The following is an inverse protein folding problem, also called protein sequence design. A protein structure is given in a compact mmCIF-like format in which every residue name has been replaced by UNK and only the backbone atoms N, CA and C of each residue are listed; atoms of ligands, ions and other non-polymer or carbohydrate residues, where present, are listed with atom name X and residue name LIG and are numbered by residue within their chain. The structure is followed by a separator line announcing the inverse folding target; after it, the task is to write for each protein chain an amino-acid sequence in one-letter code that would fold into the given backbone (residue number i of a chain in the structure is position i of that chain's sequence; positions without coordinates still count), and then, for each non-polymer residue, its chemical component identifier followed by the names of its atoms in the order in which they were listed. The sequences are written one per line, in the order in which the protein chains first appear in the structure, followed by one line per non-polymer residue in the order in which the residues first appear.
data_IF_241276092036
#
_entry.id   IF_241276092036
#
_cell.length_a   1.000
_cell.length_b   1.000
_cell.length_c   1.000
_cell.angle_alpha   90.00
_cell.angle_beta   90.00
_cell.angle_gamma   90.00
#
_symmetry.space_group_name_H-M   'P 1'
#
loop_
_entity.id
_entity.type
_entity.pdbx_description
1 polymer ?
#
# COMPACT_ATOMS: atom_id res chain seq x y z
N UNK A 1 -2.54 3.87 15.06
CA UNK A 1 -2.92 4.98 14.53
C UNK A 1 -2.91 6.28 15.54
N UNK A 2 -2.11 7.43 15.27
CA UNK A 2 -2.53 8.62 16.09
C UNK A 2 -3.21 10.07 15.13
N UNK A 3 -4.71 10.06 15.47
CA UNK A 3 -5.98 10.66 14.31
C UNK A 3 -5.84 9.84 13.56
N UNK A 4 -5.89 10.32 12.38
CA UNK A 4 -6.52 9.75 11.07
C UNK A 4 -5.38 9.11 10.36
N UNK A 5 -3.85 9.17 11.01
CA UNK A 5 -2.67 8.67 9.87
C UNK A 5 -2.41 7.61 10.86
N UNK A 6 -1.66 6.83 9.79
CA UNK A 6 -0.76 5.38 10.04
C UNK A 6 0.87 5.66 9.77
N UNK A 7 1.50 6.01 10.79
CA UNK A 7 3.19 6.36 10.97
C UNK A 7 3.58 5.05 11.24
N UNK A 8 4.07 4.88 10.32
CA UNK A 8 5.36 3.52 9.50
C UNK A 8 6.46 4.03 9.61
N UNK A 9 7.58 3.64 10.68
CA UNK A 9 8.87 3.60 10.43
C UNK A 9 9.60 2.49 10.28
N UNK A 10 10.66 2.64 9.30
CA UNK A 10 11.03 1.62 8.47
C UNK A 10 12.84 1.44 9.41
N UNK A 11 13.50 0.13 9.03
CA UNK A 11 14.57 0.14 9.66
C UNK A 11 15.42 1.03 9.56
N UNK A 12 15.81 1.98 8.48
CA UNK A 12 16.62 3.30 8.87
C UNK A 12 16.25 4.27 9.54
N UNK A 13 15.07 3.89 10.21
CA UNK A 13 14.59 5.04 11.18
C UNK A 13 14.00 6.47 10.12
N UNK A 14 13.16 5.91 9.26
CA UNK A 14 12.70 7.10 8.16
C UNK A 14 11.42 6.87 8.33
N UNK A 15 10.52 7.90 8.53
CA UNK A 15 8.93 7.72 8.90
C UNK A 15 8.10 7.60 7.82
N UNK A 16 7.54 6.95 7.08
CA UNK A 16 6.52 6.92 6.12
C UNK A 16 5.11 7.61 7.13
N UNK A 17 4.31 8.32 6.27
CA UNK A 17 2.71 8.75 7.11
C UNK A 17 1.85 8.29 6.22
N UNK A 18 0.82 8.07 6.40
CA UNK A 18 -0.23 7.27 5.22
C UNK A 18 -1.79 7.82 6.10
N UNK A 19 -2.17 9.40 5.67
CA UNK A 19 -3.74 9.42 5.85
C UNK A 19 -4.69 8.18 6.10
N UNK A 20 -5.82 8.10 6.66
CA UNK A 20 -6.99 6.93 6.63
C UNK A 20 -7.74 6.84 5.07
N UNK A 21 -7.83 8.36 4.61
CA UNK A 21 -8.37 8.52 3.54
C UNK A 21 -7.68 8.25 2.39
N UNK A 22 -6.37 7.87 2.53
CA UNK A 22 -5.55 7.92 1.34
C UNK A 22 -5.04 6.40 1.44
N UNK A 23 -5.07 5.45 2.67
CA UNK A 23 -5.02 4.43 2.23
C UNK A 23 -6.06 3.97 1.78
N UNK A 24 -7.60 4.19 2.32
CA UNK A 24 -8.87 3.67 1.86
C UNK A 24 -8.74 4.32 -0.09
N UNK A 25 -8.67 5.27 -0.45
CA UNK A 25 -8.20 5.43 -1.72
C UNK A 25 -7.43 4.44 -2.44
N UNK A 26 -6.13 4.38 -1.86
CA UNK A 26 -5.47 3.18 -2.56
C UNK A 26 -5.63 1.94 -2.07
N UNK A 27 -6.47 1.45 -1.83
CA UNK A 27 -7.07 -0.31 -1.69
C UNK A 27 -8.41 0.57 -2.21
N UNK A 28 -9.20 1.04 -2.87
CA UNK A 28 -9.84 0.96 -3.58
C UNK A 28 -9.13 1.40 -5.13
N UNK A 29 -8.52 2.00 -5.08
CA UNK A 29 -7.76 2.01 -6.93
C UNK A 29 -7.05 0.53 -7.23
N UNK A 30 -6.80 0.07 -5.91
CA UNK A 30 -6.22 -1.48 -6.39
C UNK A 30 -7.41 -2.37 -6.57
N UNK A 31 -7.91 -2.56 -5.80
CA UNK A 31 -9.87 -3.05 -5.92
C UNK A 31 -9.88 -2.75 -7.73
N UNK A 32 -10.18 -1.57 -7.69
CA UNK A 32 -10.71 -1.33 -9.14
C UNK A 32 -9.91 -1.73 -10.44
N UNK A 33 -8.69 -1.82 -10.12
CA UNK A 33 -7.47 -2.29 -11.20
C UNK A 33 -7.60 -4.17 -10.93
N UNK A 34 -7.43 -4.44 -10.24
CA UNK A 34 -6.97 -5.57 -9.29
C UNK A 34 -8.29 -6.90 -9.18
N UNK A 35 -9.00 -5.83 -7.92
CA UNK A 35 -10.05 -6.62 -7.76
C UNK A 35 -9.10 -8.17 -6.50
N UNK A 36 -9.47 -9.15 -6.39
CA UNK A 36 -9.00 -10.14 -5.89
C UNK A 36 -7.96 -10.64 -6.17
N UNK A 37 -7.50 -10.37 -7.44
CA UNK A 37 -6.00 -10.88 -7.91
C UNK A 37 -4.87 -10.29 -7.21
N UNK A 38 -3.99 -10.99 -7.55
CA UNK A 38 -2.48 -10.69 -7.20
C UNK A 38 -2.10 -9.45 -8.18
N UNK A 39 -1.31 -8.18 -7.18
CA UNK A 39 -1.04 -7.13 -7.65
C UNK A 39 0.66 -7.05 -7.13
N UNK A 40 1.86 -6.41 -7.88
CA UNK A 40 2.77 -6.12 -7.58
C UNK A 40 3.48 -5.58 -6.65
N UNK A 41 4.07 -5.41 -5.53
CA UNK A 41 4.63 -4.51 -4.45
C UNK A 41 5.06 -2.98 -5.22
N UNK A 42 6.01 -3.27 -6.48
CA UNK A 42 6.30 -2.26 -6.92
C UNK A 42 6.79 -2.72 -8.43
N UNK A 43 6.34 -2.19 -9.18
CA UNK A 43 7.20 -2.82 -10.76
C UNK A 43 8.55 -1.59 -10.51
N UNK A 44 9.58 -2.08 -10.74
CA UNK A 44 11.19 -1.48 -10.68
C UNK A 44 11.08 -0.34 -11.14
N UNK A 45 11.77 0.47 -9.80
CA UNK A 45 11.77 1.98 -9.28
C UNK A 45 12.66 2.42 -10.14
N UNK A 46 13.14 1.90 -10.67
CA UNK A 46 14.04 2.63 -12.37
C UNK A 46 13.37 2.65 -13.42
N UNK A 47 12.32 1.91 -13.66
CA UNK A 47 11.01 2.05 -14.52
C UNK A 47 9.94 2.47 -14.08
N UNK A 48 9.85 3.25 -13.00
CA UNK A 48 8.81 4.17 -12.33
C UNK A 48 9.49 5.83 -12.90
N UNK A 49 10.29 5.43 -13.11
CA UNK A 49 10.97 7.24 -13.66
C UNK A 49 10.60 7.36 -14.82
N UNK A 50 10.61 6.26 -16.01
CA UNK A 50 10.64 6.19 -17.19
C UNK A 50 9.21 6.06 -17.72
N UNK A 51 8.28 5.84 -16.83
CA UNK A 51 6.59 6.16 -17.43
C UNK A 51 5.91 5.01 -17.85
N UNK A 52 6.90 3.99 -18.25
CA UNK A 52 6.62 2.35 -18.65
C UNK A 52 6.43 1.61 -17.24
N UNK A 53 5.50 2.01 -16.50
CA UNK A 53 5.30 1.22 -15.51
C UNK A 53 3.88 0.60 -15.15
N UNK A 54 3.85 -0.58 -14.80
CA UNK A 54 2.95 -1.92 -14.82
C UNK A 54 1.63 -1.15 -13.51
N UNK A 55 0.18 -0.97 -13.60
CA UNK A 55 -0.51 -0.64 -12.12
C UNK A 55 0.53 -1.91 -10.47
N UNK A 56 0.43 -1.53 -9.66
CA UNK A 56 1.15 -1.82 -8.63
C UNK A 56 0.71 -1.11 -7.55
N UNK A 57 1.00 -1.34 -6.19
CA UNK A 57 1.00 -0.85 -5.16
C UNK A 57 1.67 0.54 -5.12
N UNK A 58 3.17 0.49 -5.15
CA UNK A 58 3.73 1.68 -5.13
C UNK A 58 3.39 2.83 -6.77
N UNK A 59 3.59 2.30 -7.31
CA UNK A 59 2.67 3.12 -8.54
C UNK A 59 1.02 3.66 -8.03
N UNK A 60 0.13 3.48 -7.37
CA UNK A 60 -0.63 3.72 -6.95
C UNK A 60 -0.66 4.38 -6.07
N UNK A 61 0.34 4.69 -5.00
CA UNK A 61 0.82 5.43 -4.07
C UNK A 61 1.20 7.00 -5.24
N UNK A 62 2.47 6.50 -5.82
CA UNK A 62 2.64 7.23 -6.51
C UNK A 62 2.09 8.54 -7.46
N UNK A 63 0.80 7.91 -8.08
CA UNK A 63 0.16 8.69 -8.83
C UNK A 63 -1.18 9.39 -8.21
N UNK A 64 -1.33 9.29 -6.66
CA UNK A 64 -1.47 9.86 -5.41
C UNK A 64 -1.14 11.31 -5.41
N UNK A 65 -0.28 11.21 -5.47
CA UNK A 65 0.86 12.12 -5.15
C UNK A 65 2.55 12.28 -6.08
N UNK A 66 2.30 12.53 -7.62
CA UNK A 66 3.44 12.51 -8.31
C UNK A 66 4.65 13.33 -8.28
N UNK A 67 5.78 12.90 -7.72
CA UNK A 67 7.15 13.62 -7.39
C UNK A 67 7.04 13.32 -5.75
N UNK A 68 6.41 12.34 -4.90
CA UNK A 68 6.92 12.40 -3.76
C UNK A 68 7.59 10.52 -3.83
N UNK A 69 8.34 10.31 -4.60
CA UNK A 69 9.23 9.13 -4.63
C UNK A 69 9.25 8.32 -3.17
N UNK A 70 10.17 9.00 -2.21
CA UNK A 70 10.17 8.10 -0.84
C UNK A 70 8.42 7.66 -0.35
N UNK A 71 7.85 8.79 -0.87
CA UNK A 71 6.16 8.28 -0.17
C UNK A 71 5.83 6.60 -1.17
N UNK A 72 6.40 6.68 -2.02
CA UNK A 72 5.90 5.73 -3.06
C UNK A 72 6.99 4.34 -2.99
N UNK A 73 8.47 5.06 -2.07
CA UNK A 73 9.28 3.82 -1.64
C UNK A 73 8.73 2.84 -0.51
N UNK A 74 7.60 3.98 0.56
CA UNK A 74 7.23 3.38 1.79
C UNK A 74 6.31 2.29 1.42
N UNK A 75 5.86 2.24 -0.03
CA UNK A 75 4.89 0.94 -0.07
C UNK A 75 5.05 -0.29 0.09
N UNK A 76 6.25 -0.63 0.27
CA UNK A 76 6.53 -2.19 0.75
C UNK A 76 6.31 -1.98 2.20
N UNK A 77 6.37 -1.23 3.07
CA UNK A 77 6.69 -1.05 4.55
C UNK A 77 4.82 -0.91 4.90
N UNK A 78 3.74 -0.22 4.09
CA UNK A 78 2.57 -0.54 3.75
C UNK A 78 1.70 -1.25 3.69
N UNK A 79 2.70 -2.60 2.55
CA UNK A 79 1.90 -3.58 2.36
C UNK A 79 1.68 -4.83 3.11
N UNK A 80 3.04 -4.60 4.28
CA UNK A 80 3.44 -5.47 5.18
C UNK A 80 2.30 -5.35 6.24
N UNK A 81 2.21 -3.90 6.92
CA UNK A 81 1.30 -3.20 7.66
C UNK A 81 -0.34 -3.79 7.52
N UNK A 82 -0.40 -3.62 6.13
CA UNK A 82 -1.85 -4.08 5.87
C UNK A 82 -1.81 -5.73 5.58
N UNK A 83 -1.11 -6.20 5.27
CA UNK A 83 -1.21 -7.68 5.04
C UNK A 83 -0.81 -8.49 7.05
N UNK A 84 -0.09 -7.81 8.17
CA UNK A 84 -0.26 -8.09 9.28
C UNK A 84 -1.90 -7.51 9.95
N UNK A 85 -2.70 -6.69 9.55
CA UNK A 85 -3.98 -6.49 9.89
C UNK A 85 -5.01 -6.96 9.43
N UNK A 86 -4.52 -8.35 8.21
CA UNK A 86 -5.49 -9.06 7.70
C UNK A 86 -6.57 -8.36 6.30
N UNK A 87 -5.63 -7.15 5.83
CA UNK A 87 -6.04 -6.22 4.78
C UNK A 87 -5.64 -6.95 3.43
N UNK A 88 -4.63 -7.05 3.36
CA UNK A 88 -4.01 -7.89 2.22
C UNK A 88 -3.55 -9.07 2.59
N UNK A 89 -3.20 -10.30 1.33
CA UNK A 89 -2.51 -11.48 2.14
C UNK A 89 -1.10 -10.94 1.08
N UNK A 90 0.12 -11.31 1.40
CA UNK A 90 1.21 -11.43 0.77
C UNK A 90 1.21 -13.14 0.44
N UNK A 91 2.11 -13.09 -1.08
CA UNK A 91 2.53 -14.54 -1.78
C UNK A 91 3.30 -15.21 -1.18
N UNK A 92 4.46 -14.68 -0.25
CA UNK A 92 5.77 -15.27 0.90
C UNK A 92 6.85 -15.46 -0.04
N UNK A 93 6.91 -14.97 -1.00
CA UNK A 93 7.94 -14.85 -1.99
C UNK A 93 9.15 -13.57 -1.63
N UNK A 94 10.28 -14.04 -1.50
CA UNK A 94 10.90 -13.58 -1.30
C UNK A 94 11.32 -12.03 -2.87
N UNK A 95 11.28 -12.69 -3.91
CA UNK A 95 11.52 -11.97 -5.18
C UNK A 95 10.05 -11.98 -5.68
N UNK A 96 9.76 -11.00 -6.74
CA UNK A 96 8.45 -11.00 -7.32
C UNK A 96 7.12 -10.89 -5.96
N UNK A 97 7.70 -9.89 -4.65
CA UNK A 97 7.06 -9.82 -3.99
C UNK A 97 5.41 -9.26 -4.66
N UNK A 98 4.25 -9.85 -3.97
CA UNK A 98 3.05 -9.73 -4.74
C UNK A 98 2.06 -9.40 -3.55
N UNK A 99 0.76 -8.98 -3.66
CA UNK A 99 -0.03 -9.06 -2.81
C UNK A 99 -1.36 -8.82 -3.27
N UNK A 100 -3.07 -9.27 -2.42
CA UNK A 100 -3.90 -9.52 -2.99
C UNK A 100 -5.20 -9.03 -2.20
N UNK A 101 -5.86 -8.41 -2.26
CA UNK A 101 -6.67 -8.09 -1.30
C UNK A 101 -8.05 -9.11 -0.45
N UNK A 102 -8.33 -9.46 0.42
CA UNK A 102 -8.39 -10.69 1.15
C UNK A 102 -9.89 -10.26 1.23
N UNK A 103 -10.42 -9.34 1.51
CA UNK A 103 -11.64 -8.44 1.15
C UNK A 103 -12.07 -7.54 1.01
N UNK A 104 -12.58 -6.44 0.46
CA UNK A 104 -13.36 -5.27 0.05
C UNK A 104 -14.22 -4.50 2.04
N UNK A 105 -13.09 -3.65 1.90
CA UNK A 105 -13.48 -3.44 3.13
C UNK A 105 -14.73 -2.68 3.17
N UNK A 106 -15.68 -3.16 4.74
CA UNK A 106 -17.06 -2.09 4.44
C UNK A 106 -17.15 -0.37 4.77
N UNK A 107 -16.10 0.13 4.34
CA UNK A 107 -15.87 1.18 4.69
C UNK A 107 -14.39 2.18 5.78
N UNK A 108 -14.27 3.53 5.20
CA UNK A 108 -13.14 3.59 6.43
C UNK A 108 -13.61 3.57 7.57
N UNK A 109 -14.31 3.38 7.97
CA UNK A 109 -14.42 3.07 9.49
C UNK A 109 -14.20 1.60 9.76
N UNK A 110 -14.37 0.36 9.02
CA UNK A 110 -13.75 -0.55 9.24
C UNK A 110 -12.00 -0.74 8.89
N UNK A 111 -11.60 -0.16 8.27
CA UNK A 111 -9.83 0.29 7.79
C UNK A 111 -10.06 0.73 9.02
N UNK A 112 -10.12 2.05 10.12
CA UNK A 112 -9.59 2.44 11.00
C UNK A 112 -9.57 1.16 11.87
N UNK A 113 -10.96 0.64 11.92
CA UNK A 113 -10.52 -0.41 13.40
C UNK A 113 -9.81 -1.07 13.23
N UNK A 114 -9.33 -2.11 12.24
CA UNK A 114 -7.99 -2.54 11.49
C UNK A 114 -6.48 -2.56 12.12
N UNK A 115 -6.61 -1.26 11.56
CA UNK A 115 -5.28 -0.19 11.62
C UNK A 115 -5.12 0.28 13.28
N UNK A 116 -5.99 0.02 13.76
CA UNK A 116 -5.60 0.23 15.32
C UNK A 116 -5.93 -0.84 15.91
N UNK A 117 -6.00 -2.11 15.96
CA UNK A 117 -5.91 -3.13 16.38
C UNK A 117 -4.63 -3.77 16.04
N UNK A 118 -4.40 -4.07 15.25
CA UNK A 118 -2.60 -4.32 14.74
C UNK A 118 -1.52 -3.28 15.29
#
# INVERSE_FOLDING_TARGET
MKGDALFIQNESGIQHTYKLDEVFSILSSLHDVFGKEWFPLANNVEKMYHGDEKPGLGMTIYNMNPGDTLHAQGSSYLGVVLDEVGILEWNREKCGICWRLLNYMGGKSTLRTLLTRG
#
